data_IF_774532047864
#
_entry.id   IF_774532047864
#
_cell.length_a   1.000
_cell.length_b   1.000
_cell.length_c   1.000
_cell.angle_alpha   90.00
_cell.angle_beta   90.00
_cell.angle_gamma   90.00
#
_symmetry.space_group_name_H-M   'P 1'
#
loop_
_entity.id
_entity.type
_entity.pdbx_description
1 polymer ?
#
# COMPACT_ATOMS: atom_id res chain seq x y z
N UNK A 1 -10.20 4.95 19.72
CA UNK A 1 -8.70 4.46 19.20
C UNK A 1 -9.06 5.15 17.68
N UNK A 2 -8.30 5.55 16.84
CA UNK A 2 -8.35 5.69 16.18
C UNK A 2 -7.71 5.35 15.13
N UNK A 3 -8.64 4.71 13.39
CA UNK A 3 -8.43 4.03 12.45
C UNK A 3 -7.38 3.85 11.84
N UNK A 4 -6.83 2.67 11.96
CA UNK A 4 -5.09 2.91 11.18
C UNK A 4 -5.83 2.25 9.31
N UNK A 5 -4.86 2.97 8.31
CA UNK A 5 -4.91 3.09 6.99
C UNK A 5 -3.65 2.52 6.78
N UNK A 6 -2.84 1.66 6.46
CA UNK A 6 -1.82 1.43 5.90
C UNK A 6 -1.97 1.32 4.03
N UNK A 7 -0.97 2.31 3.40
CA UNK A 7 -1.36 3.05 2.19
C UNK A 7 0.02 2.36 0.95
N UNK A 8 -0.10 1.13 0.65
CA UNK A 8 0.74 0.47 -0.26
C UNK A 8 0.47 0.55 -1.65
N UNK A 9 1.59 0.59 -2.54
CA UNK A 9 1.60 1.01 -4.01
C UNK A 9 2.79 1.85 -4.24
N UNK A 10 2.66 2.17 -5.51
CA UNK A 10 3.29 3.16 -6.64
C UNK A 10 3.87 4.08 -5.93
N UNK A 11 4.91 4.93 -5.96
CA UNK A 11 5.58 6.01 -5.56
C UNK A 11 5.96 7.25 -6.14
N UNK A 12 5.30 7.54 -7.38
CA UNK A 12 5.83 8.12 -8.81
C UNK A 12 4.79 9.28 -8.32
N UNK A 13 3.75 9.56 -7.76
CA UNK A 13 2.61 10.28 -7.52
C UNK A 13 2.30 10.64 -6.55
N UNK A 14 1.19 11.73 -5.48
CA UNK A 14 1.14 12.25 -4.76
C UNK A 14 -0.41 11.83 -4.49
N UNK A 15 -1.11 10.39 -4.69
CA UNK A 15 -2.09 10.09 -4.23
C UNK A 15 -2.35 9.92 -2.77
N UNK A 16 -1.25 9.23 -2.09
CA UNK A 16 -1.14 9.39 -0.52
C UNK A 16 -1.30 10.66 -0.07
N UNK A 17 -0.75 11.68 -0.40
CA UNK A 17 -1.24 12.85 0.00
C UNK A 17 -2.26 13.51 -0.24
N UNK A 18 -3.53 12.97 -1.12
CA UNK A 18 -4.28 13.21 -1.55
C UNK A 18 -5.11 12.82 -0.72
N UNK A 19 -5.10 11.45 -0.27
CA UNK A 19 -5.87 10.67 0.75
C UNK A 19 -6.14 11.16 1.77
N UNK A 20 -4.68 11.71 2.33
CA UNK A 20 -4.36 11.69 3.90
C UNK A 20 -5.42 13.36 3.89
N UNK A 21 -5.13 14.25 2.83
CA UNK A 21 -5.59 15.42 3.07
C UNK A 21 -6.96 15.70 2.98
N UNK A 22 -7.35 14.76 2.08
CA UNK A 22 -8.78 14.35 2.06
C UNK A 22 -9.31 13.58 3.69
N UNK A 23 -8.60 12.76 4.31
CA UNK A 23 -9.24 12.65 5.39
C UNK A 23 -9.22 13.56 6.42
N UNK A 24 -8.17 14.50 6.62
CA UNK A 24 -8.15 15.81 7.45
C UNK A 24 -8.93 16.49 7.33
N UNK A 25 -9.42 16.83 5.72
CA UNK A 25 -10.30 17.93 5.34
C UNK A 25 -11.88 17.26 6.21
N UNK A 26 -12.03 16.23 6.02
CA UNK A 26 -13.36 15.30 6.55
C UNK A 26 -13.50 15.25 8.10
N UNK A 27 -12.14 15.80 8.73
CA UNK A 27 -11.98 15.64 9.71
C UNK A 27 -12.30 14.13 10.57
N UNK A 28 -11.30 13.16 9.90
CA UNK A 28 -11.45 11.30 9.67
C UNK A 28 -10.34 11.54 11.28
N UNK A 29 -10.68 10.72 11.76
CA UNK A 29 -9.98 10.08 13.05
C UNK A 29 -9.19 8.90 12.50
N UNK A 30 -8.08 9.23 11.50
CA UNK A 30 -7.50 8.20 10.53
C UNK A 30 -6.19 8.64 11.41
N UNK A 31 -5.14 6.99 11.45
CA UNK A 31 -3.65 7.43 11.01
C UNK A 31 -3.33 6.66 10.37
N UNK A 32 -2.31 7.29 9.22
CA UNK A 32 -2.01 6.30 8.09
C UNK A 32 -0.48 6.13 8.09
N UNK A 33 -0.01 5.21 7.82
CA UNK A 33 1.13 4.63 7.68
C UNK A 33 1.51 3.67 6.04
N UNK A 34 2.85 3.88 6.09
CA UNK A 34 3.39 3.34 4.24
C UNK A 34 4.55 2.61 4.69
N UNK A 35 4.86 2.44 3.14
CA UNK A 35 6.15 1.63 2.99
C UNK A 35 7.35 2.96 2.78
N UNK A 36 8.65 2.69 2.97
CA UNK A 36 9.81 3.53 2.83
C UNK A 36 9.36 3.91 1.04
N UNK A 37 9.68 5.02 0.96
CA UNK A 37 9.01 5.63 -0.37
C UNK A 37 10.28 6.22 -0.65
N UNK A 38 11.23 6.28 -0.07
CA UNK A 38 12.91 7.24 -0.66
C UNK A 38 13.19 5.71 -1.39
N UNK A 39 13.78 5.55 -2.92
CA UNK A 39 14.18 4.35 -3.34
C UNK A 39 15.74 4.12 -2.91
N UNK A 40 16.76 5.38 -2.98
CA UNK A 40 17.61 5.02 -2.43
C UNK A 40 17.67 4.08 -0.98
N UNK A 41 17.60 4.79 0.03
CA UNK A 41 17.18 4.49 1.54
C UNK A 41 16.47 2.50 1.38
N UNK A 42 15.68 2.44 0.57
CA UNK A 42 14.73 1.22 0.52
C UNK A 42 15.44 0.28 -0.61
N UNK A 43 16.41 0.42 -1.30
CA UNK A 43 17.26 -0.31 -2.10
C UNK A 43 18.68 -0.78 -1.55
N UNK A 44 19.25 0.18 -0.70
CA UNK A 44 19.73 0.09 0.53
C UNK A 44 19.16 -0.51 1.76
N UNK A 45 18.44 -1.15 2.02
CA UNK A 45 17.68 -1.05 3.75
C UNK A 45 18.35 -2.90 4.51
N UNK A 46 18.82 -3.53 3.51
CA UNK A 46 19.96 -4.66 4.03
C UNK A 46 21.36 -4.22 3.94
N UNK A 47 21.80 -3.13 3.51
CA UNK A 47 23.26 -3.01 3.47
C UNK A 47 24.13 -3.10 4.84
N UNK A 48 23.39 -2.29 6.04
CA UNK A 48 23.87 -2.92 6.95
C UNK A 48 24.67 -3.97 7.74
N UNK A 49 23.67 -4.81 6.85
CA UNK A 49 24.05 -6.15 7.51
C UNK A 49 25.70 -7.40 6.41
N UNK A 50 26.53 -6.23 5.77
CA UNK A 50 27.06 -6.31 4.40
C UNK A 50 26.53 -5.98 3.26
N UNK A 51 27.07 -5.47 2.09
CA UNK A 51 26.61 -5.17 0.61
C UNK A 51 27.06 -6.35 -0.10
N UNK A 52 26.19 -7.60 -0.25
CA UNK A 52 26.13 -8.45 -1.43
C UNK A 52 26.97 -7.97 -3.01
N UNK A 53 28.00 -8.19 -3.07
CA UNK A 53 28.93 -8.56 -4.82
C UNK A 53 27.52 -8.51 -6.17
N UNK A 54 26.25 -9.69 -5.88
CA UNK A 54 25.50 -9.96 -6.85
C UNK A 54 24.49 -8.69 -6.27
N UNK A 55 23.99 -8.17 -6.88
CA UNK A 55 22.63 -7.21 -7.55
C UNK A 55 21.12 -8.38 -6.47
N UNK A 56 21.20 -9.44 -7.37
CA UNK A 56 19.79 -10.32 -6.49
C UNK A 56 19.82 -10.35 -5.30
N UNK A 57 21.54 -10.66 -4.77
CA UNK A 57 21.45 -11.01 -3.47
C UNK A 57 21.42 -9.98 -2.54
N UNK A 58 21.92 -8.49 -3.07
CA UNK A 58 21.41 -7.47 -1.86
C UNK A 58 19.86 -6.78 -2.21
N UNK A 59 19.42 -7.04 -3.44
CA UNK A 59 17.70 -6.77 -3.74
C UNK A 59 17.22 -7.53 -2.68
N UNK A 60 17.57 -8.76 -2.90
CA UNK A 60 16.63 -9.72 -1.87
C UNK A 60 17.00 -9.68 -0.37
N UNK A 61 18.22 -9.20 -0.28
CA UNK A 61 18.14 -8.81 1.50
C UNK A 61 17.72 -7.47 2.01
N UNK A 62 17.46 -6.63 0.97
CA UNK A 62 16.78 -4.69 1.41
C UNK A 62 15.25 -5.08 1.16
N UNK A 63 14.76 -6.06 0.16
CA UNK A 63 13.84 -6.62 0.01
C UNK A 63 13.25 -7.19 1.48
N UNK A 64 13.74 -8.59 1.83
CA UNK A 64 13.54 -8.85 3.31
C UNK A 64 13.69 -8.11 4.80
N UNK A 65 14.66 -7.12 4.31
CA UNK A 65 15.12 -5.81 5.68
C UNK A 65 13.36 -5.31 5.53
N UNK A 66 12.79 -4.63 4.30
CA UNK A 66 11.94 -3.90 4.01
C UNK A 66 10.17 -4.46 4.57
N UNK A 67 10.25 -5.81 4.21
CA UNK A 67 9.28 -6.18 4.55
C UNK A 67 8.83 -6.98 6.25
N UNK A 68 10.14 -6.75 7.24
CA UNK A 68 9.85 -6.36 8.60
C UNK A 68 8.82 -5.44 8.69
N UNK A 69 9.52 -4.60 8.21
CA UNK A 69 8.34 -2.88 8.79
C UNK A 69 6.73 -3.35 7.66
N UNK A 70 6.66 -3.53 6.60
CA UNK A 70 5.66 -3.54 5.46
C UNK A 70 4.68 -4.49 6.02
N UNK A 71 4.91 -5.71 6.72
CA UNK A 71 4.31 -6.64 7.19
C UNK A 71 3.54 -6.07 8.54
N UNK A 72 4.40 -5.77 9.42
CA UNK A 72 3.81 -5.13 10.43
C UNK A 72 3.24 -4.24 10.44
N UNK A 73 3.25 -2.83 9.87
CA UNK A 73 1.75 -2.38 9.67
C UNK A 73 0.67 -2.45 8.77
N UNK A 74 1.03 -3.27 7.70
CA UNK A 74 0.00 -4.38 7.64
C UNK A 74 -0.87 -5.13 8.60
N UNK A 75 -0.13 -5.84 9.49
CA UNK A 75 -0.91 -6.69 10.40
C UNK A 75 -1.44 -5.93 11.44
N UNK A 76 -1.30 -4.64 11.72
CA UNK A 76 -1.48 -3.82 12.91
C UNK A 76 -2.44 -2.74 12.13
N UNK A 77 -2.68 -2.95 10.81
CA UNK A 77 -3.89 -1.62 10.19
C UNK A 77 -4.81 -2.14 10.41
N UNK A 78 -6.01 -1.20 10.69
CA UNK A 78 -7.49 -1.68 10.20
C UNK A 78 -8.20 -2.00 8.82
N UNK A 79 -7.37 -1.21 7.71
CA UNK A 79 -7.22 -1.35 6.35
C UNK A 79 -6.41 -0.57 5.42
N UNK A 80 -6.29 -1.39 4.32
CA UNK A 80 -5.28 -1.26 3.56
C UNK A 80 -5.15 -0.59 2.27
N UNK A 81 -4.74 0.10 1.81
CA UNK A 81 -5.47 0.80 0.23
C UNK A 81 -3.83 0.18 -0.24
N UNK A 82 -4.42 -0.18 -1.45
CA UNK A 82 -3.55 -0.92 -2.47
C UNK A 82 -3.62 0.22 -4.05
N UNK A 83 -2.77 0.73 -4.37
CA UNK A 83 -2.44 1.77 -5.47
C UNK A 83 -1.45 0.86 -6.37
N UNK A 84 -2.55 0.66 -7.53
CA UNK A 84 -1.91 0.36 -8.97
C UNK A 84 -1.45 1.35 -10.17
N UNK A 85 -0.50 2.06 -10.38
CA UNK A 85 -0.30 3.19 -11.05
C UNK A 85 0.34 2.65 -12.56
N UNK A 86 0.49 3.70 -12.98
CA UNK A 86 0.61 3.42 -14.48
C UNK A 86 2.59 3.26 -14.99
N UNK A 87 3.06 3.74 -14.18
CA UNK A 87 4.75 2.80 -13.98
C UNK A 87 5.06 1.87 -13.76
N UNK A 88 6.33 0.53 -14.30
CA UNK A 88 6.18 -0.43 -13.80
C UNK A 88 5.51 -1.44 -13.70
N UNK A 89 5.61 -2.67 -13.11
CA UNK A 89 4.48 -3.97 -13.19
C UNK A 89 4.20 -3.89 -11.85
N UNK A 90 4.61 -3.12 -11.05
CA UNK A 90 4.09 -3.15 -9.71
C UNK A 90 3.90 -4.00 -8.33
N UNK A 91 4.65 -5.02 -8.70
CA UNK A 91 4.96 -6.40 -8.11
C UNK A 91 4.86 -7.06 -6.69
N UNK A 92 5.19 -5.68 -6.35
CA UNK A 92 5.39 -5.20 -4.53
C UNK A 92 3.82 -5.30 -3.85
N UNK A 93 3.08 -3.88 -4.97
CA UNK A 93 1.90 -3.71 -4.68
C UNK A 93 1.08 -5.15 -4.89
N UNK A 94 0.79 -5.70 -5.74
CA UNK A 94 0.30 -7.03 -5.66
C UNK A 94 0.54 -8.50 -4.86
N UNK A 95 1.88 -8.41 -4.66
CA UNK A 95 2.24 -9.28 -3.27
C UNK A 95 1.67 -8.51 -2.16
N UNK A 96 1.34 -7.54 -1.71
CA UNK A 96 1.17 -6.47 -0.45
C UNK A 96 -1.02 -7.22 -0.57
N UNK A 97 -1.44 -7.09 -1.81
CA UNK A 97 -2.50 -7.61 -1.94
C UNK A 97 -2.93 -8.60 -1.37
N UNK A 98 -2.41 -9.77 -2.19
CA UNK A 98 -1.83 -11.18 -1.48
C UNK A 98 -1.73 -11.06 -0.34
N UNK A 99 -1.07 -10.69 0.24
CA UNK A 99 -0.49 -10.71 1.90
C UNK A 99 -1.92 -10.25 2.59
N UNK A 100 -2.53 -9.40 2.13
CA UNK A 100 -3.97 -8.57 2.89
C UNK A 100 -4.96 -9.98 2.88
N UNK A 101 -5.02 -10.75 1.53
CA UNK A 101 -5.88 -11.89 1.10
C UNK A 101 -5.67 -12.67 2.05
N UNK A 102 -4.48 -13.27 2.72
CA UNK A 102 -4.06 -14.39 3.07
C UNK A 102 -4.38 -13.97 4.28
N UNK A 103 -4.33 -13.22 4.95
CA UNK A 103 -4.57 -12.36 6.46
C UNK A 103 -5.94 -12.24 6.65
N UNK A 104 -6.75 -12.31 5.96
CA UNK A 104 -8.27 -11.82 5.72
C UNK A 104 -7.97 -10.19 6.47
N UNK A 105 -7.01 -9.53 5.96
CA UNK A 105 -6.69 -8.14 6.13
C UNK A 105 -7.72 -7.24 5.06
N UNK A 106 -8.57 -6.52 5.66
CA UNK A 106 -9.32 -5.75 4.41
C UNK A 106 -8.67 -4.77 3.58
N UNK A 107 -8.93 -4.61 1.96
CA UNK A 107 -8.12 -4.08 1.68
C UNK A 107 -9.36 -3.23 -0.01
N UNK A 108 -8.80 -1.98 -0.28
CA UNK A 108 -9.32 -1.55 -1.74
C UNK A 108 -8.30 -1.72 -2.49
N UNK A 109 -8.50 -1.86 -3.56
CA UNK A 109 -8.10 -1.51 -4.65
C UNK A 109 -8.26 0.19 -5.21
N UNK A 110 -6.89 0.41 -5.47
CA UNK A 110 -7.14 2.40 -6.41
C UNK A 110 -6.09 1.78 -7.48
N UNK A 111 -7.05 2.39 -8.60
CA UNK A 111 -6.55 1.96 -10.11
C UNK A 111 -7.45 2.41 -11.21
N UNK A 112 -7.07 2.95 -12.25
CA UNK A 112 -7.91 3.08 -13.37
C UNK A 112 -8.54 1.93 -14.27
N UNK A 113 -8.87 1.95 -15.22
CA UNK A 113 -9.92 1.15 -16.15
C UNK A 113 -8.81 -0.02 -17.18
N UNK A 114 -8.03 0.57 -17.08
CA UNK A 114 -7.08 0.04 -18.37
C UNK A 114 -6.17 -0.95 -17.68
N UNK A 115 -6.40 -1.25 -16.37
CA UNK A 115 -5.55 -2.70 -15.78
C UNK A 115 -6.64 -3.19 -15.10
N UNK A 116 -7.77 -3.27 -15.17
CA UNK A 116 -9.17 -3.98 -14.77
C UNK A 116 -8.99 -5.46 -14.91
N UNK A 117 -8.52 -5.97 -16.26
CA UNK A 117 -8.18 -7.40 -16.46
C UNK A 117 -7.45 -8.06 -15.97
N UNK A 118 -5.96 -7.39 -15.81
CA UNK A 118 -5.05 -8.04 -15.09
C UNK A 118 -5.08 -7.66 -13.94
N UNK A 119 -6.12 -7.29 -12.99
CA UNK A 119 -6.17 -7.49 -11.07
C UNK A 119 -7.12 -7.98 -11.19
N UNK A 120 -8.36 -8.78 -12.28
CA UNK A 120 -9.51 -9.38 -11.61
C UNK A 120 -9.50 -10.42 -10.49
N UNK A 121 -8.26 -11.00 -10.17
CA UNK A 121 -7.55 -12.22 -9.42
C UNK A 121 -7.66 -10.79 -7.90
N UNK A 122 -7.06 -10.03 -7.96
CA UNK A 122 -6.68 -9.05 -7.03
C UNK A 122 -7.55 -8.45 -6.00
N UNK A 123 -9.03 -7.55 -7.24
CA UNK A 123 -10.05 -7.30 -6.98
C UNK A 123 -10.98 -8.42 -6.85
N UNK A 124 -11.18 -9.35 -6.93
CA UNK A 124 -12.14 -10.32 -6.39
C UNK A 124 -12.19 -11.03 -4.99
N UNK A 125 -10.76 -10.35 -4.49
CA UNK A 125 -10.79 -10.37 -2.76
C UNK A 125 -10.67 -9.11 -2.39
N UNK A 126 -10.36 -8.34 -2.89
CA UNK A 126 -10.80 -6.67 -2.33
C UNK A 126 -11.85 -6.09 -2.14
N UNK A 127 -12.13 -5.40 -1.22
CA UNK A 127 -13.29 -5.26 -0.39
C UNK A 127 -14.11 -4.14 -1.32
N UNK A 128 -13.37 -3.21 -2.17
CA UNK A 128 -13.82 -2.20 -3.01
C UNK A 128 -12.72 -2.02 -3.85
N UNK A 129 -13.04 -1.98 -5.18
CA UNK A 129 -12.41 -1.16 -6.43
C UNK A 129 -12.86 0.67 -6.59
N UNK A 130 -11.38 1.72 -6.06
CA UNK A 130 -12.05 2.75 -6.45
C UNK A 130 -11.01 3.18 -7.97
N UNK A 131 -11.41 4.21 -8.01
CA UNK A 131 -10.74 5.17 -9.55
C UNK A 131 -9.97 6.31 -8.73
N UNK A 132 -10.44 6.88 -8.05
CA UNK A 132 -9.84 8.24 -7.46
C UNK A 132 -9.55 8.03 -6.10
N UNK A 133 -9.05 9.00 -5.42
CA UNK A 133 -8.44 8.78 -4.18
C UNK A 133 -9.51 9.86 -3.55
N UNK A 134 -10.57 10.64 -4.00
CA UNK A 134 -11.97 11.00 -3.34
C UNK A 134 -12.50 9.60 -3.09
N UNK A 135 -12.57 8.80 -3.90
CA UNK A 135 -13.64 7.56 -3.59
C UNK A 135 -12.70 6.74 -2.40
N UNK A 136 -11.65 6.76 -1.98
CA UNK A 136 -10.87 6.06 -0.88
C UNK A 136 -11.70 6.98 0.19
N UNK A 137 -11.46 8.30 0.10
CA UNK A 137 -11.79 9.18 1.24
C UNK A 137 -13.40 9.34 1.63
N UNK A 138 -14.37 8.53 0.43
CA UNK A 138 -15.33 8.11 0.70
C UNK A 138 -15.68 7.17 1.40
N UNK A 139 -15.06 6.44 1.05
CA UNK A 139 -14.72 4.42 2.29
C UNK A 139 -14.97 4.84 3.50
N UNK A 140 -13.91 5.81 3.56
CA UNK A 140 -13.30 6.16 4.92
C UNK A 140 -14.69 6.87 5.76
N UNK A 141 -14.99 7.48 4.84
CA UNK A 141 -16.22 8.56 6.06
C UNK A 141 -17.14 7.91 6.01
N UNK A 142 -17.65 6.50 5.15
CA UNK A 142 -18.56 5.47 5.11
C UNK A 142 -18.34 4.63 6.57
N UNK A 143 -17.40 3.79 6.72
CA UNK A 143 -16.61 2.77 7.55
C UNK A 143 -16.51 3.57 9.19
N UNK A 144 -16.16 5.20 9.10
CA UNK A 144 -16.04 5.99 10.30
C UNK A 144 -17.21 6.37 10.77
N UNK A 145 -18.45 6.51 10.47
CA UNK A 145 -19.74 6.61 10.50
C UNK A 145 -19.97 5.94 12.05
N UNK A 146 -20.62 7.01 13.24
CA UNK A 146 -21.71 6.22 13.75
C UNK A 146 -22.99 5.77 13.26
#
# INVERSE_FOLDING_TARGET
MSFTVYLSGEIHTDWREEIKQGARDAGLDVVFTQAVTDHDASDAAGDMLGVPESGFWRDHQSSRVNAIRTRTLIEQSDLVVVRFGDKYKQWNAAFDAGYCSALGKPYVTLHGEDIVHPLKEVDADAQAWATTTDQVVEILRYVLRD
#
